data_IF_320429862604
#
_entry.id   IF_320429862604
#
_cell.length_a   1.000
_cell.length_b   1.000
_cell.length_c   1.000
_cell.angle_alpha   90.00
_cell.angle_beta   90.00
_cell.angle_gamma   90.00
#
_symmetry.space_group_name_H-M   'P 1'
#
loop_
_entity.id
_entity.type
_entity.pdbx_description
1 polymer ?
#
# COMPACT_ATOMS: atom_id res chain seq x y z
N UNK A 1 -8.83 3.83 4.82
CA UNK A 1 -8.04 3.92 3.61
C UNK A 1 -6.63 3.80 3.66
N UNK A 2 -6.19 2.79 3.36
CA UNK A 2 -4.68 2.91 3.10
C UNK A 2 -4.05 4.25 2.54
N UNK A 3 -2.91 4.74 2.90
CA UNK A 3 -2.00 5.69 2.39
C UNK A 3 -1.78 5.32 1.15
N UNK A 4 -1.46 5.95 0.10
CA UNK A 4 -0.85 5.84 -1.27
C UNK A 4 0.38 5.76 -1.13
N UNK A 5 1.42 5.35 -1.61
CA UNK A 5 2.33 4.82 -1.29
C UNK A 5 3.38 6.15 -1.31
N UNK A 6 2.83 7.22 -2.09
CA UNK A 6 3.88 7.96 -1.77
C UNK A 6 3.59 9.16 -0.38
N UNK A 7 2.90 8.91 0.46
CA UNK A 7 2.19 8.75 1.87
C UNK A 7 2.74 8.13 3.08
N UNK A 8 3.63 6.73 2.71
CA UNK A 8 4.05 6.19 3.60
C UNK A 8 5.72 6.02 3.82
N UNK A 9 5.77 5.46 5.65
CA UNK A 9 6.48 6.45 5.82
C UNK A 9 7.83 5.13 5.41
N UNK A 10 8.67 5.05 5.47
CA UNK A 10 10.07 4.34 4.70
C UNK A 10 10.02 2.96 5.58
N UNK A 11 9.86 2.82 6.83
CA UNK A 11 9.67 1.47 7.70
C UNK A 11 8.02 0.17 6.70
N UNK A 12 7.22 1.32 6.22
CA UNK A 12 6.14 0.46 5.88
C UNK A 12 6.37 0.37 4.33
N UNK A 13 6.92 1.20 3.66
CA UNK A 13 7.76 0.65 2.35
C UNK A 13 8.53 -0.39 2.32
N UNK A 14 9.70 -0.74 3.31
CA UNK A 14 10.47 -1.35 3.23
C UNK A 14 9.21 -3.00 3.66
N UNK A 15 8.54 -2.80 4.67
CA UNK A 15 7.83 -4.02 4.81
C UNK A 15 6.78 -4.41 3.69
N UNK A 16 6.45 -3.51 3.10
CA UNK A 16 5.61 -3.98 1.70
C UNK A 16 6.58 -4.63 0.78
N UNK A 17 7.50 -3.73 0.24
CA UNK A 17 9.04 -4.55 -0.39
C UNK A 17 9.26 -6.10 0.10
N UNK A 18 9.23 -6.38 1.43
CA UNK A 18 9.91 -7.78 2.31
C UNK A 18 8.40 -8.54 1.90
N UNK A 19 7.41 -8.36 2.09
CA UNK A 19 6.09 -9.25 1.93
C UNK A 19 6.35 -9.58 0.30
N UNK A 20 6.44 -8.48 -0.72
CA UNK A 20 6.37 -9.21 -2.30
C UNK A 20 7.09 -9.41 -2.77
N UNK A 21 8.38 -9.68 -2.23
CA UNK A 21 9.32 -10.51 -2.44
C UNK A 21 9.58 -12.08 -1.74
N UNK A 22 9.48 -11.87 -0.61
CA UNK A 22 9.04 -12.74 0.05
C UNK A 22 7.74 -14.23 -0.83
N UNK A 23 6.50 -13.03 -1.29
CA UNK A 23 5.65 -13.61 -2.11
C UNK A 23 6.53 -14.09 -3.45
N UNK A 24 7.25 -13.53 -3.92
CA UNK A 24 7.80 -13.74 -5.34
C UNK A 24 8.43 -15.13 -5.56
N UNK A 25 9.54 -14.72 -4.52
CA UNK A 25 10.32 -16.36 -4.16
C UNK A 25 9.47 -17.78 -3.91
N UNK A 26 8.50 -17.40 -3.04
CA UNK A 26 7.97 -18.66 -3.03
C UNK A 26 6.85 -18.98 -4.48
N UNK A 27 6.45 -18.08 -5.20
CA UNK A 27 5.89 -18.35 -6.44
C UNK A 27 6.88 -18.61 -7.24
N UNK A 28 8.03 -18.17 -7.34
CA UNK A 28 9.10 -18.74 -8.25
C UNK A 28 9.27 -20.62 -8.27
N UNK A 29 9.36 -20.71 -6.65
CA UNK A 29 9.89 -21.56 -6.22
C UNK A 29 8.40 -22.95 -6.48
N UNK A 30 7.18 -22.46 -6.25
CA UNK A 30 5.96 -23.08 -6.90
C UNK A 30 5.81 -23.44 -8.13
N UNK A 31 6.50 -22.67 -9.20
CA UNK A 31 6.66 -22.56 -10.89
C UNK A 31 7.31 -23.36 -11.21
N UNK A 32 8.74 -23.49 -10.24
CA UNK A 32 9.56 -24.42 -10.81
C UNK A 32 9.52 -26.38 -10.47
N UNK A 33 8.16 -26.29 -9.68
CA UNK A 33 8.04 -27.68 -9.27
C UNK A 33 6.93 -28.14 -9.63
N UNK A 34 5.95 -27.10 -10.97
CA UNK A 34 5.17 -27.54 -11.15
C UNK A 34 5.21 -28.45 -12.39
N UNK A 35 4.22 -29.79 -12.28
CA UNK A 35 5.09 -30.59 -13.51
C UNK A 35 3.40 -30.74 -14.40
N UNK A 36 4.43 -30.50 -15.97
CA UNK A 36 3.45 -30.18 -16.73
C UNK A 36 3.17 -31.72 -17.90
N UNK A 37 1.98 -32.32 -17.73
CA UNK A 37 1.29 -33.07 -18.74
C UNK A 37 2.35 -33.17 -19.92
N UNK A 38 2.97 -34.02 -20.44
CA UNK A 38 3.60 -34.13 -21.38
C UNK A 38 3.07 -34.10 -22.45
N UNK A 39 3.89 -33.55 -23.56
CA UNK A 39 2.53 -33.49 -25.22
C UNK A 39 1.80 -34.39 -25.53
N UNK A 40 2.10 -35.79 -25.34
CA UNK A 40 1.10 -36.81 -25.54
C UNK A 40 0.00 -37.02 -24.97
N UNK A 41 -0.28 -36.59 -23.48
CA UNK A 41 -1.13 -36.75 -22.46
C UNK A 41 -1.88 -35.09 -22.22
N UNK A 42 -2.74 -34.63 -22.76
CA UNK A 42 -3.51 -33.46 -22.05
C UNK A 42 -4.07 -33.63 -21.06
N UNK A 43 -3.60 -32.71 -20.43
CA UNK A 43 -3.98 -33.11 -18.74
C UNK A 43 -3.40 -31.52 -18.15
N UNK A 44 -4.15 -31.02 -16.77
CA UNK A 44 -3.77 -30.04 -16.25
C UNK A 44 -2.46 -29.82 -16.01
N UNK A 45 -1.85 -29.26 -15.21
CA UNK A 45 -0.35 -29.62 -14.82
C UNK A 45 -0.60 -29.93 -13.00
N UNK A 46 -0.09 -30.79 -12.53
CA UNK A 46 0.11 -31.31 -11.41
C UNK A 46 1.29 -30.59 -10.06
N UNK A 47 0.94 -30.15 -9.41
CA UNK A 47 1.67 -29.77 -8.37
C UNK A 47 2.55 -31.27 -7.84
N UNK A 48 3.68 -30.89 -7.90
CA UNK A 48 5.05 -31.39 -7.21
C UNK A 48 5.02 -31.71 -5.75
N UNK A 49 6.18 -32.57 -5.38
CA UNK A 49 6.33 -32.30 -3.79
C UNK A 49 6.35 -30.93 -3.23
N UNK A 50 7.09 -30.22 -3.81
CA UNK A 50 7.31 -28.82 -3.39
C UNK A 50 6.61 -27.82 -3.55
N UNK A 51 5.75 -27.70 -4.65
CA UNK A 51 4.21 -26.84 -5.16
C UNK A 51 3.33 -27.25 -4.01
N UNK A 52 3.48 -28.27 -3.59
CA UNK A 52 1.87 -28.87 -2.31
C UNK A 52 2.44 -28.66 -1.10
N UNK A 53 4.12 -28.37 -0.62
CA UNK A 53 4.08 -27.68 0.46
C UNK A 53 3.68 -26.47 0.61
N UNK A 54 4.60 -25.38 -0.39
CA UNK A 54 4.65 -24.01 -0.46
C UNK A 54 3.17 -23.61 -0.77
N UNK A 55 2.19 -24.41 -1.70
CA UNK A 55 1.00 -23.95 -1.10
C UNK A 55 0.31 -23.29 -0.28
N UNK A 56 0.13 -23.52 1.05
CA UNK A 56 -0.34 -22.88 1.94
C UNK A 56 0.33 -21.69 2.44
N UNK A 57 1.94 -21.99 2.38
CA UNK A 57 2.70 -20.16 2.88
C UNK A 57 2.19 -19.31 1.22
N UNK A 58 1.81 -19.75 0.16
CA UNK A 58 1.55 -18.79 -0.31
C UNK A 58 0.16 -18.15 -0.24
N UNK A 59 -0.58 -19.12 -0.09
CA UNK A 59 -2.23 -18.73 0.18
C UNK A 59 -2.12 -17.25 2.00
N UNK A 60 -1.60 -17.85 3.14
CA UNK A 60 -1.18 -17.04 3.93
C UNK A 60 -1.07 -15.43 3.56
N UNK A 61 0.10 -15.32 2.49
CA UNK A 61 0.67 -14.20 1.99
C UNK A 61 0.08 -13.72 0.64
N UNK A 62 -0.83 -14.55 0.51
CA UNK A 62 -1.52 -13.91 -0.50
C UNK A 62 -2.34 -12.61 -0.62
N UNK A 63 -2.91 -11.72 0.05
CA UNK A 63 -4.06 -11.18 0.30
C UNK A 63 -2.84 -9.80 1.10
N UNK A 64 -1.95 -10.15 1.91
CA UNK A 64 -0.88 -9.12 1.88
C UNK A 64 -0.28 -8.54 0.88
N UNK A 65 0.59 -9.08 -0.07
CA UNK A 65 0.64 -9.37 -1.45
C UNK A 65 0.16 -8.63 -2.52
N UNK A 66 -1.29 -8.67 -2.50
CA UNK A 66 -2.24 -8.00 -3.29
C UNK A 66 -2.10 -6.65 -3.04
N UNK A 67 -2.84 -6.76 -1.50
CA UNK A 67 -3.05 -5.35 -0.96
C UNK A 67 -1.53 -4.34 -0.90
N UNK A 68 -0.12 -4.73 -0.98
CA UNK A 68 1.12 -4.18 -1.27
C UNK A 68 1.18 -3.86 -2.80
N UNK A 69 0.80 -4.65 -3.78
CA UNK A 69 0.80 -4.30 -5.03
C UNK A 69 -0.14 -3.26 -5.31
N UNK A 70 -1.37 -3.16 -5.16
CA UNK A 70 -2.36 -2.33 -5.26
C UNK A 70 -2.25 -0.96 -4.83
N UNK A 71 -1.81 -0.61 -3.19
CA UNK A 71 -1.22 0.25 -2.54
C UNK A 71 -0.21 1.10 -3.12
N UNK A 72 0.72 0.16 -3.91
CA UNK A 72 1.96 0.59 -5.09
C UNK A 72 1.00 1.24 -6.34
N UNK A 73 0.01 0.54 -6.22
CA UNK A 73 -0.33 1.58 -8.06
C UNK A 73 -0.18 0.28 -9.20
N UNK A 74 -0.04 -0.78 -8.49
CA UNK A 74 0.24 -1.63 -9.38
C UNK A 74 -1.37 -2.28 -9.48
N UNK A 75 -1.85 -2.67 -10.70
CA UNK A 75 -3.21 -3.06 -10.53
C UNK A 75 -2.55 -4.77 -10.86
N UNK A 76 -3.10 -5.64 -9.93
CA UNK A 76 -3.03 -7.19 -10.14
C UNK A 76 -4.39 -7.47 -11.04
N UNK A 77 -5.21 -7.01 -11.29
CA UNK A 77 -6.21 -7.17 -12.49
C UNK A 77 -5.97 -7.20 -13.97
N UNK A 78 -5.85 -8.51 -14.78
CA UNK A 78 -5.79 -9.02 -15.69
C UNK A 78 -7.43 -9.27 -16.82
N UNK A 79 -7.34 -8.33 -18.09
CA UNK A 79 -8.68 -8.90 -18.55
C UNK A 79 -8.44 -10.01 -19.80
N UNK A 80 -9.00 -10.99 -19.01
CA UNK A 80 -9.10 -12.54 -20.25
C UNK A 80 -9.97 -11.93 -21.40
N UNK A 81 -9.62 -12.08 -22.33
CA UNK A 81 -10.51 -12.24 -23.48
C UNK A 81 -10.53 -13.87 -24.42
N UNK A 82 -11.93 -14.23 -24.73
CA UNK A 82 -11.86 -15.43 -25.01
C UNK A 82 -11.82 -15.49 -26.70
N UNK A 83 -10.98 -16.69 -27.13
CA UNK A 83 -10.87 -16.63 -28.57
C UNK A 83 -12.17 -16.28 -29.35
N UNK A 84 -12.19 -15.25 -30.05
CA UNK A 84 -13.19 -14.80 -31.02
C UNK A 84 -13.73 -15.80 -31.75
N UNK A 85 -13.65 -17.06 -31.57
CA UNK A 85 -13.91 -18.06 -32.31
C UNK A 85 -15.00 -19.04 -31.43
N UNK A 86 -14.14 -19.59 -30.50
CA UNK A 86 -15.29 -20.39 -29.56
C UNK A 86 -16.52 -19.13 -28.57
N UNK A 87 -15.97 -18.16 -28.74
CA UNK A 87 -16.93 -16.93 -27.35
C UNK A 87 -17.29 -16.99 -26.51
N UNK A 88 -17.30 -16.24 -25.54
CA UNK A 88 -17.28 -16.41 -24.11
C UNK A 88 -17.58 -15.57 -23.71
N UNK A 89 -17.38 -15.45 -21.93
CA UNK A 89 -17.27 -14.12 -21.17
C UNK A 89 -15.60 -13.88 -20.97
N UNK A 90 -15.84 -12.19 -21.28
CA UNK A 90 -14.65 -11.50 -20.64
C UNK A 90 -14.36 -11.53 -19.50
N UNK A 91 -13.25 -12.38 -18.60
CA UNK A 91 -12.92 -12.56 -17.15
C UNK A 91 -12.28 -11.50 -16.84
N UNK A 92 -12.09 -10.80 -15.50
CA UNK A 92 -11.41 -10.25 -14.78
C UNK A 92 -10.59 -11.00 -13.94
N UNK A 93 -9.12 -11.03 -13.43
CA UNK A 93 -8.71 -12.45 -13.24
C UNK A 93 -7.62 -11.46 -12.23
N UNK A 94 -7.46 -11.67 -10.91
CA UNK A 94 -6.17 -11.00 -10.47
C UNK A 94 -5.21 -12.01 -10.23
N UNK A 95 -4.08 -11.63 -10.62
CA UNK A 95 -2.96 -12.20 -11.13
C UNK A 95 -2.50 -12.93 -9.86
N UNK A 96 -2.35 -12.12 -8.64
CA UNK A 96 -1.74 -12.41 -7.58
C UNK A 96 -2.70 -13.76 -7.08
N UNK A 97 -4.25 -13.11 -6.37
CA UNK A 97 -4.62 -14.11 -5.84
C UNK A 97 -5.41 -15.22 -6.58
N UNK A 98 -4.88 -15.36 -8.04
CA UNK A 98 -5.39 -16.55 -9.02
C UNK A 98 -4.35 -17.09 -9.16
N UNK A 99 -3.19 -16.87 -8.44
CA UNK A 99 -1.93 -17.48 -9.21
C UNK A 99 -1.93 -19.43 -9.33
N UNK A 100 -2.79 -19.67 -8.80
CA UNK A 100 -3.05 -21.37 -8.80
C UNK A 100 -4.03 -21.55 -9.95
N UNK A 101 -4.07 -20.83 -10.97
CA UNK A 101 -5.57 -21.16 -12.08
C UNK A 101 -4.92 -20.32 -13.02
N UNK A 102 -3.73 -19.58 -12.90
CA UNK A 102 -2.78 -19.10 -14.13
C UNK A 102 -2.70 -20.10 -15.43
N UNK A 103 -2.75 -21.15 -14.79
CA UNK A 103 -2.28 -22.69 -15.57
C UNK A 103 -3.53 -22.88 -16.70
N UNK A 104 -4.71 -22.83 -16.41
CA UNK A 104 -5.89 -23.38 -16.90
C UNK A 104 -5.84 -22.04 -18.05
N UNK A 105 -5.76 -21.08 -18.25
CA UNK A 105 -5.40 -20.16 -19.32
C UNK A 105 -4.54 -19.74 -19.88
N UNK A 106 -3.09 -20.44 -19.85
CA UNK A 106 -1.64 -19.99 -20.45
C UNK A 106 -1.59 -18.93 -21.46
N UNK A 107 -2.50 -19.70 -22.68
CA UNK A 107 -2.76 -19.04 -23.81
C UNK A 107 -2.79 -17.61 -23.91
N UNK A 108 -3.18 -17.31 -22.45
CA UNK A 108 -3.69 -15.71 -21.95
C UNK A 108 -2.84 -14.86 -21.49
N UNK A 109 -2.90 -15.25 -20.29
CA UNK A 109 -1.96 -15.15 -19.08
C UNK A 109 -0.53 -16.35 -18.52
N UNK A 110 0.87 -15.63 -18.62
CA UNK A 110 1.29 -16.21 -18.26
C UNK A 110 1.95 -16.06 -16.85
N UNK A 111 2.44 -16.87 -15.77
CA UNK A 111 3.51 -16.81 -15.11
C UNK A 111 3.85 -15.55 -14.77
N UNK A 112 4.77 -14.88 -15.80
CA UNK A 112 5.36 -13.78 -15.98
C UNK A 112 4.43 -12.41 -15.98
N UNK A 113 3.24 -12.49 -16.14
CA UNK A 113 2.62 -11.44 -15.61
C UNK A 113 2.14 -11.47 -14.24
N UNK A 114 2.28 -12.01 -13.28
CA UNK A 114 2.57 -12.33 -12.25
C UNK A 114 3.75 -11.39 -11.63
N UNK A 115 4.71 -12.01 -11.87
CA UNK A 115 6.32 -11.61 -11.85
C UNK A 115 5.87 -9.88 -11.96
N UNK A 116 5.71 -10.06 -13.38
CA UNK A 116 5.90 -8.53 -13.94
C UNK A 116 5.16 -7.46 -12.97
N UNK A 117 4.04 -7.49 -12.04
CA UNK A 117 3.19 -7.19 -11.24
C UNK A 117 3.87 -6.96 -9.68
N UNK A 118 4.41 -7.39 -9.39
CA UNK A 118 5.33 -7.52 -8.53
C UNK A 118 6.46 -6.91 -8.34
N UNK A 119 7.16 -6.93 -9.48
CA UNK A 119 8.26 -6.20 -10.12
C UNK A 119 7.87 -4.84 -10.09
N UNK A 120 6.87 -4.40 -10.91
CA UNK A 120 6.44 -3.60 -10.66
C UNK A 120 5.98 -2.71 -9.76
N UNK A 121 5.53 -3.01 -8.89
CA UNK A 121 4.93 -2.94 -7.38
C UNK A 121 6.25 -2.53 -6.25
N UNK A 122 7.18 -3.26 -6.31
CA UNK A 122 8.69 -3.01 -5.72
C UNK A 122 9.39 -1.91 -6.62
N UNK A 123 9.45 -1.87 -7.81
CA UNK A 123 9.77 -0.67 -8.21
C UNK A 123 9.24 0.83 -8.01
N UNK A 124 8.14 0.77 -7.84
CA UNK A 124 7.50 1.32 -6.98
C UNK A 124 7.75 2.02 -6.07
N UNK A 125 7.79 1.58 -4.98
CA UNK A 125 8.31 1.47 -3.82
C UNK A 125 9.93 2.10 -3.48
N UNK A 126 10.67 0.90 -4.47
CA UNK A 126 11.78 1.59 -4.23
C UNK A 126 12.61 3.38 -4.72
N UNK A 127 11.45 3.64 -5.91
CA UNK A 127 11.61 4.93 -6.80
C UNK A 127 10.81 5.72 -4.92
N UNK A 128 10.42 5.75 -4.23
CA UNK A 128 9.95 6.30 -3.34
C UNK A 128 10.44 6.43 -1.82
N UNK A 129 11.75 5.57 -2.04
CA UNK A 129 12.26 5.03 -0.39
C UNK A 129 13.19 6.62 0.03
N UNK A 130 13.52 7.12 -1.07
CA UNK A 130 14.11 8.53 -0.30
C UNK A 130 13.62 9.18 0.13
N UNK A 131 12.47 9.86 -1.20
CA UNK A 131 11.23 10.62 -0.47
C UNK A 131 10.47 10.46 0.74
N UNK A 132 10.43 9.03 1.05
CA UNK A 132 9.84 8.38 2.42
C UNK A 132 11.03 8.37 3.37
N UNK A 133 12.09 8.88 3.45
CA UNK A 133 13.17 8.76 4.57
C UNK A 133 13.17 10.34 4.83
N UNK A 134 13.37 11.22 3.66
CA UNK A 134 12.78 12.66 4.28
C UNK A 134 11.68 13.10 4.99
N UNK A 135 10.27 12.31 4.20
CA UNK A 135 9.50 12.11 4.84
C UNK A 135 9.49 11.57 6.87
N UNK A 136 9.73 10.70 6.98
CA UNK A 136 10.35 10.48 7.81
C UNK A 136 10.74 10.85 8.91
N UNK A 137 11.99 11.60 8.65
CA UNK A 137 12.86 12.11 9.61
C UNK A 137 12.56 13.87 9.70
N UNK A 138 11.87 14.49 8.69
CA UNK A 138 11.52 15.98 8.76
C UNK A 138 10.32 15.78 9.96
N UNK A 139 11.18 16.66 11.00
CA UNK A 139 10.27 17.33 12.04
C UNK A 139 8.84 17.71 11.58
N UNK A 140 9.06 18.63 10.85
CA UNK A 140 7.74 19.41 10.44
C UNK A 140 6.50 18.53 9.67
N UNK A 141 6.63 17.23 8.75
CA UNK A 141 5.79 16.50 8.03
C UNK A 141 4.86 15.95 9.43
N UNK A 142 6.11 15.45 10.49
CA UNK A 142 5.40 15.20 11.50
C UNK A 142 4.03 16.44 12.43
N UNK A 143 4.44 17.38 12.46
CA UNK A 143 3.90 18.70 13.15
C UNK A 143 2.20 18.64 12.35
N UNK A 144 2.63 18.91 10.82
CA UNK A 144 1.47 18.71 9.75
C UNK A 144 0.57 17.72 9.76
N UNK A 145 1.18 16.60 10.51
CA UNK A 145 0.23 15.40 9.93
C UNK A 145 -0.19 15.53 11.42
N UNK A 146 -0.01 16.00 12.64
CA UNK A 146 -0.30 15.80 14.03
C UNK A 146 -1.40 17.31 14.11
N UNK A 147 -1.15 18.62 13.46
CA UNK A 147 -1.75 19.42 13.53
C UNK A 147 -3.51 19.42 12.56
N UNK A 148 -2.93 18.35 11.47
CA UNK A 148 -4.49 18.11 10.13
C UNK A 148 -4.92 16.73 11.27
N UNK A 149 -4.37 16.34 12.32
CA UNK A 149 -5.52 14.96 12.60
C UNK A 149 -6.09 16.66 14.08
N UNK A 150 -5.60 16.70 14.28
CA UNK A 150 -6.42 17.81 15.57
C UNK A 150 -7.62 18.43 14.80
N UNK A 151 -7.16 19.08 13.86
CA UNK A 151 -8.15 20.02 12.79
C UNK A 151 -8.97 19.21 12.32
N UNK A 152 -9.22 17.68 12.20
CA UNK A 152 -9.96 16.79 11.63
C UNK A 152 -11.05 16.08 12.89
N UNK A 153 -10.66 16.17 14.01
CA UNK A 153 -11.15 15.96 15.23
C UNK A 153 -12.66 16.35 14.84
N UNK A 154 -13.19 17.58 15.19
CA UNK A 154 -14.18 18.07 15.25
C UNK A 154 -15.64 17.66 13.86
N UNK A 155 -15.03 17.12 12.62
CA UNK A 155 -15.61 16.71 11.40
C UNK A 155 -15.60 15.03 12.06
N UNK A 156 -15.07 14.14 12.62
CA UNK A 156 -15.11 13.26 13.11
C UNK A 156 -16.25 12.77 13.98
N UNK A 157 -16.03 14.03 15.28
CA UNK A 157 -17.34 13.85 15.99
C UNK A 157 -19.19 14.21 15.49
N UNK A 158 -18.96 15.19 14.24
CA UNK A 158 -20.07 14.98 13.24
C UNK A 158 -20.22 13.84 13.29
N UNK A 159 -19.20 13.44 11.97
CA UNK A 159 -19.79 12.04 11.50
C UNK A 159 -20.46 11.24 12.40
N UNK A 160 -20.01 11.12 14.06
CA UNK A 160 -20.36 10.46 14.90
C UNK A 160 -21.78 10.56 15.35
N UNK A 161 -22.01 11.68 15.30
CA UNK A 161 -23.62 12.27 15.14
C UNK A 161 -24.41 12.12 14.33
N UNK A 162 -24.31 10.90 13.25
CA UNK A 162 -24.72 10.91 12.16
C UNK A 162 -24.99 12.10 10.74
N UNK A 163 -24.08 12.62 11.06
CA UNK A 163 -24.00 13.80 9.84
C UNK A 163 -23.31 13.02 8.50
N UNK A 164 -23.28 13.49 7.44
CA UNK A 164 -22.93 12.99 6.25
C UNK A 164 -21.07 13.74 5.98
N UNK A 165 -19.98 13.47 6.79
CA UNK A 165 -18.81 14.06 6.97
C UNK A 165 -18.42 14.40 5.85
N UNK A 166 -18.54 13.19 4.33
CA UNK A 166 -18.27 14.25 3.14
C UNK A 166 -18.67 15.22 2.52
N UNK A 167 -19.83 15.56 2.71
CA UNK A 167 -21.03 16.00 1.97
C UNK A 167 -20.58 17.86 3.06
N UNK A 168 -20.41 17.42 4.13
CA UNK A 168 -19.93 18.40 5.42
C UNK A 168 -18.54 19.34 5.18
N UNK A 169 -17.57 18.24 4.92
CA UNK A 169 -16.37 18.31 4.70
C UNK A 169 -16.07 19.55 3.39
N UNK A 170 -16.73 18.66 2.22
CA UNK A 170 -16.97 19.90 1.20
C UNK A 170 -17.59 20.89 0.78
N UNK A 171 -18.76 20.88 1.57
CA UNK A 171 -19.03 22.29 1.59
C UNK A 171 -18.05 24.03 2.26
N UNK A 172 -18.49 25.15 1.57
CA UNK A 172 -17.52 26.08 1.69
C UNK A 172 -17.55 26.59 2.71
N UNK A 173 -18.60 26.48 4.24
CA UNK A 173 -18.71 26.06 5.54
C UNK A 173 -17.79 25.12 6.17
N UNK A 174 -17.90 24.20 5.76
CA UNK A 174 -16.78 22.97 6.50
C UNK A 174 -15.09 23.17 5.62
N UNK A 175 -15.50 23.95 4.53
CA UNK A 175 -13.94 24.51 3.70
C UNK A 175 -13.29 25.47 5.01
N UNK A 176 -14.75 26.54 5.42
CA UNK A 176 -14.18 28.00 5.76
C UNK A 176 -13.63 27.30 6.82
N UNK A 177 -14.48 26.38 7.83
CA UNK A 177 -14.33 25.75 9.24
C UNK A 177 -12.90 25.10 9.66
N UNK A 178 -12.64 24.54 8.48
CA UNK A 178 -11.00 23.94 8.35
C UNK A 178 -9.89 24.93 8.22
N UNK A 179 -10.29 25.58 7.54
CA UNK A 179 -9.47 26.63 7.39
C UNK A 179 -9.19 27.21 8.58
N UNK A 180 -10.33 27.52 9.43
CA UNK A 180 -9.80 28.40 10.90
C UNK A 180 -9.36 28.06 11.90
N UNK A 181 -9.89 25.99 11.75
CA UNK A 181 -9.11 25.17 12.38
C UNK A 181 -7.52 25.10 12.17
N UNK A 182 -7.30 24.74 11.08
CA UNK A 182 -5.96 24.85 10.38
C UNK A 182 -4.97 25.80 11.65
N UNK A 183 -5.33 27.24 11.03
CA UNK A 183 -5.14 28.52 11.58
C UNK A 183 -4.41 28.50 13.16
N UNK A 184 -5.93 28.05 13.42
CA UNK A 184 -5.64 28.17 15.03
C UNK A 184 -5.00 27.24 15.67
N UNK A 185 -4.46 25.91 15.10
CA UNK A 185 -3.90 25.31 15.62
C UNK A 185 -2.45 25.55 14.84
N UNK A 186 -1.89 25.85 14.19
CA UNK A 186 -0.70 26.23 14.00
C UNK A 186 -0.18 27.43 14.47
N UNK A 187 -0.86 28.81 14.95
CA UNK A 187 -1.02 29.72 16.04
C UNK A 187 -0.56 29.15 17.59
N UNK A 188 -1.40 28.15 17.74
CA UNK A 188 -1.22 27.66 19.21
C UNK A 188 0.36 26.55 19.03
N UNK A 189 0.89 25.88 17.68
CA UNK A 189 1.85 25.23 17.72
C UNK A 189 2.87 26.29 17.99
N UNK A 190 3.01 27.29 17.28
CA UNK A 190 4.28 28.23 17.40
C UNK A 190 4.26 28.53 18.92
N UNK A 191 3.26 29.31 19.52
CA UNK A 191 3.28 29.68 20.64
C UNK A 191 3.71 29.06 21.55
N UNK A 192 3.55 27.73 21.34
CA UNK A 192 3.90 26.68 22.38
C UNK A 192 5.37 26.35 21.74
N UNK A 193 6.16 26.28 20.73
CA UNK A 193 7.11 26.59 20.44
C UNK A 193 8.22 27.69 21.44
N UNK A 194 7.61 29.04 21.22
CA UNK A 194 8.00 29.66 21.84
C UNK A 194 8.11 30.11 23.42
N UNK A 195 7.08 29.46 23.92
CA UNK A 195 6.86 29.08 25.37
C UNK A 195 7.82 28.55 25.77
N UNK A 196 8.68 26.78 25.18
CA UNK A 196 9.41 25.87 25.32
C UNK A 196 11.01 26.49 25.00
N UNK A 197 11.03 27.50 24.67
CA UNK A 197 11.99 28.03 24.46
C UNK A 197 12.31 29.17 25.52
N UNK A 198 11.63 29.80 25.88
CA UNK A 198 11.20 30.85 26.83
C UNK A 198 11.60 30.22 28.35
N UNK A 199 10.92 29.04 28.12
CA UNK A 199 11.50 27.91 29.26
C UNK A 199 12.74 27.18 29.57
N UNK A 200 13.38 26.94 28.20
CA UNK A 200 14.65 26.59 28.39
C UNK A 200 16.06 27.57 29.10
N UNK A 201 15.45 28.97 28.01
CA UNK A 201 16.50 29.76 28.68
C UNK A 201 16.16 30.03 30.08
N UNK A 202 15.13 30.56 30.46
CA UNK A 202 15.19 30.69 31.89
C UNK A 202 15.39 29.26 32.75
N UNK A 203 15.04 27.97 32.88
CA UNK A 203 15.99 27.20 33.70
C UNK A 203 17.22 26.65 33.21
N UNK A 204 18.04 27.98 32.28
CA UNK A 204 19.61 27.36 32.13
C UNK A 204 20.24 26.27 31.68
N UNK A 205 19.60 25.39 31.18
CA UNK A 205 19.84 24.27 30.44
C UNK A 205 20.79 24.64 29.37
N UNK A 206 20.73 25.72 29.26
CA UNK A 206 22.13 26.45 28.22
C UNK A 206 22.56 27.36 28.89
N UNK A 207 23.21 27.34 29.89
CA UNK A 207 24.37 28.11 30.47
C UNK A 207 25.52 27.53 30.47
N UNK A 208 26.39 29.05 29.91
CA UNK A 208 27.66 28.88 29.18
C UNK A 208 28.19 27.41 28.26
N UNK A 209 28.31 27.57 26.75
CA UNK A 209 29.36 27.15 25.72
C UNK A 209 30.60 28.39 25.98
N UNK A 210 31.74 28.09 25.92
CA UNK A 210 32.66 29.36 26.30
C UNK A 210 32.80 29.72 25.12
#
# INVERSE_FOLDING_TARGET
MPLPYKKMFVWEILRHIKILEEYRKLIEDYFSDIKYAGWMAPGPPTDGDLATKIRPEINKLMGAAESSAVMAGSDPVTVIYPAPSIGGAIRHVNVITGVFYLYQDIEVVSEQTTFDVIDRAIGNYEREIWKSWIRTINPFFWLILLVGGIASLPFLLLGQAGFNREKFETSGFGLLLKLIFNLTAWAAALLTVFYLTDLIFKFGLITSLP
#
